data_IF_703074455264
#
_entry.id   IF_703074455264
#
_cell.length_a   1.000
_cell.length_b   1.000
_cell.length_c   1.000
_cell.angle_alpha   90.00
_cell.angle_beta   90.00
_cell.angle_gamma   90.00
#
_symmetry.space_group_name_H-M   'P 1'
#
loop_
_entity.id
_entity.type
_entity.pdbx_description
1 polymer ?
#
# COMPACT_ATOMS: atom_id res chain seq x y z
N UNK A 1 7.50 -2.20 -10.39
CA UNK A 1 6.43 -1.85 -11.33
C UNK A 1 5.66 -1.23 -9.94
N UNK A 2 4.84 -0.52 -10.41
CA UNK A 2 4.25 0.23 -9.35
C UNK A 2 2.81 0.06 -9.93
N UNK A 3 1.78 -0.06 -8.96
CA UNK A 3 0.23 -0.30 -9.08
C UNK A 3 -0.03 0.89 -8.24
N UNK A 4 -1.25 1.62 -8.31
CA UNK A 4 -2.06 1.96 -7.36
C UNK A 4 -3.45 2.25 -7.82
N UNK A 5 -4.31 1.99 -6.91
CA UNK A 5 -5.38 1.81 -6.75
C UNK A 5 -6.01 2.50 -5.81
N UNK A 6 -7.51 3.12 -6.21
CA UNK A 6 -8.58 3.20 -4.97
C UNK A 6 -9.06 2.62 -4.10
N UNK A 7 -9.17 2.59 -2.66
CA UNK A 7 -10.37 1.76 -1.97
C UNK A 7 -10.92 2.40 -1.09
N UNK A 8 -12.19 1.88 -0.89
CA UNK A 8 -13.25 2.71 -0.09
C UNK A 8 -13.01 1.87 1.14
N UNK A 9 -12.23 2.86 2.37
CA UNK A 9 -12.35 2.38 3.61
C UNK A 9 -13.21 3.20 4.61
N UNK A 10 -14.84 2.65 4.55
CA UNK A 10 -15.80 3.23 5.47
C UNK A 10 -16.29 4.39 4.50
N UNK A 11 -16.72 4.80 3.42
CA UNK A 11 -17.02 5.80 2.65
C UNK A 11 -16.08 7.36 2.67
N UNK A 12 -14.90 6.44 2.96
CA UNK A 12 -13.44 7.90 3.06
C UNK A 12 -12.59 6.60 1.74
N UNK A 13 -11.75 7.41 1.03
CA UNK A 13 -11.09 6.85 -0.62
C UNK A 13 -10.13 7.24 0.16
N UNK A 14 -9.19 5.56 0.36
CA UNK A 14 -7.74 5.55 0.17
C UNK A 14 -7.15 5.03 -1.04
N UNK A 15 -5.82 5.51 -1.04
CA UNK A 15 -5.13 5.20 -1.88
C UNK A 15 -4.17 3.68 -1.62
N UNK A 16 -4.37 2.35 -2.42
CA UNK A 16 -3.17 1.61 -2.18
C UNK A 16 -2.53 1.52 -3.06
N UNK A 17 -0.95 1.56 -2.63
CA UNK A 17 -0.24 1.89 -3.41
C UNK A 17 0.84 0.23 -3.55
N UNK A 18 1.25 -0.22 -4.31
CA UNK A 18 2.10 -1.54 -4.35
C UNK A 18 3.31 -1.49 -5.29
N UNK A 19 4.44 -1.83 -4.86
CA UNK A 19 5.56 -1.42 -5.26
C UNK A 19 6.81 -2.77 -5.31
N UNK A 20 6.95 -3.31 -6.59
CA UNK A 20 7.59 -4.70 -6.39
C UNK A 20 8.88 -4.22 -6.65
N UNK A 21 9.49 -4.00 -5.61
CA UNK A 21 11.22 -4.40 -5.50
C UNK A 21 11.79 -5.71 -5.66
N UNK A 22 13.12 -5.98 -5.99
CA UNK A 22 13.24 -6.98 -6.38
C UNK A 22 13.82 -8.41 -5.52
N UNK A 23 13.54 -7.79 -4.08
CA UNK A 23 13.62 -9.07 -2.97
C UNK A 23 12.34 -8.84 -2.19
N UNK A 24 11.61 -7.85 -2.24
CA UNK A 24 10.17 -7.68 -1.66
C UNK A 24 9.17 -6.88 -2.28
N UNK A 25 7.93 -6.61 -1.63
CA UNK A 25 6.88 -5.98 -2.07
C UNK A 25 6.89 -4.99 -1.11
N UNK A 26 6.70 -3.96 -1.30
CA UNK A 26 6.41 -2.68 -0.90
C UNK A 26 4.25 -2.41 -0.67
N UNK A 27 4.09 -2.51 0.60
CA UNK A 27 2.59 -2.22 0.39
C UNK A 27 2.28 -1.01 1.65
N UNK A 28 1.54 0.12 0.90
CA UNK A 28 1.09 1.14 1.28
C UNK A 28 -0.45 1.68 0.98
N UNK A 29 -1.14 1.64 2.27
CA UNK A 29 -2.51 2.45 2.35
C UNK A 29 -2.50 3.59 2.85
N UNK A 30 -2.45 5.08 2.05
CA UNK A 30 -2.30 6.13 2.25
C UNK A 30 -3.84 6.82 2.24
N UNK A 31 -3.46 7.95 3.08
CA UNK A 31 -4.72 8.81 2.99
C UNK A 31 -4.16 10.30 3.45
N UNK A 32 -5.15 11.15 3.36
CA UNK A 32 -4.93 12.68 3.88
C UNK A 32 -4.36 12.65 5.14
N UNK A 33 -4.52 11.97 6.06
CA UNK A 33 -4.37 12.02 7.67
C UNK A 33 -3.39 11.32 7.57
N UNK A 34 -2.49 10.46 7.13
CA UNK A 34 -1.36 9.62 7.02
C UNK A 34 -1.67 8.29 6.47
N UNK A 35 -0.50 7.85 6.69
CA UNK A 35 -0.21 6.22 6.23
C UNK A 35 -0.25 5.05 7.18
N UNK A 36 -0.59 4.20 6.64
CA UNK A 36 -0.14 2.66 7.00
C UNK A 36 0.87 1.19 6.14
N UNK A 37 2.10 1.24 6.64
CA UNK A 37 2.85 0.31 5.05
C UNK A 37 2.94 -0.88 6.44
N UNK A 38 2.74 -1.66 5.53
CA UNK A 38 3.39 -3.22 5.57
C UNK A 38 5.14 -3.15 5.75
N UNK A 39 5.67 -2.86 6.80
CA UNK A 39 7.38 -3.01 6.34
C UNK A 39 7.34 -4.41 6.43
N UNK A 40 7.92 -5.18 5.17
CA UNK A 40 8.55 -6.17 4.28
C UNK A 40 8.64 -7.47 5.49
N UNK A 41 7.54 -7.96 6.16
CA UNK A 41 7.65 -9.28 6.96
C UNK A 41 7.68 -9.80 5.66
N UNK A 42 9.12 -10.60 5.54
CA UNK A 42 8.93 -12.19 4.36
C UNK A 42 7.95 -13.15 4.49
N UNK A 43 7.65 -12.86 3.09
CA UNK A 43 6.59 -13.79 3.24
C UNK A 43 7.32 -15.01 1.79
N UNK A 44 8.08 -15.60 2.13
CA UNK A 44 9.03 -17.00 1.90
C UNK A 44 9.24 -17.84 2.88
#
# INVERSE_FOLDING_TARGET
MIRMEPMDLGGRTALAVEVKLPKTTLLVVTTDKGYIMCGAHNII
#
